data_IF_036365202735
#
_entry.id   IF_036365202735
#
_cell.length_a   1.000
_cell.length_b   1.000
_cell.length_c   1.000
_cell.angle_alpha   90.00
_cell.angle_beta   90.00
_cell.angle_gamma   90.00
#
_symmetry.space_group_name_H-M   'P 1'
#
loop_
_entity.id
_entity.type
_entity.pdbx_description
1 polymer ?
#
# COMPACT_ATOMS: atom_id res chain seq x y z
N UNK A 1 20.97 35.74 -15.48
CA UNK A 1 20.63 35.54 -16.55
C UNK A 1 19.87 35.10 -17.14
N UNK A 2 19.39 33.66 -15.94
CA UNK A 2 17.87 33.30 -15.46
C UNK A 2 17.12 33.70 -15.33
N UNK A 3 16.62 34.86 -14.46
CA UNK A 3 15.74 35.57 -14.38
C UNK A 3 14.95 36.17 -15.34
N UNK A 4 15.75 36.53 -16.42
CA UNK A 4 15.42 37.75 -17.44
C UNK A 4 14.85 36.36 -18.49
N UNK A 5 14.97 35.15 -18.52
CA UNK A 5 14.36 33.79 -19.57
C UNK A 5 12.79 33.80 -18.88
N UNK A 6 12.85 34.10 -17.70
CA UNK A 6 11.35 33.81 -17.09
C UNK A 6 10.20 34.73 -16.90
N UNK A 7 10.86 36.24 -17.05
CA UNK A 7 10.15 37.26 -17.78
C UNK A 7 9.83 37.12 -19.17
N UNK A 8 10.62 37.22 -20.12
CA UNK A 8 9.56 36.82 -21.54
C UNK A 8 8.84 35.37 -22.01
N UNK A 9 9.03 34.65 -20.72
CA UNK A 9 7.78 33.47 -21.49
C UNK A 9 6.50 33.69 -20.62
N UNK A 10 6.76 34.61 -19.57
CA UNK A 10 5.97 35.03 -19.25
C UNK A 10 4.75 36.45 -19.81
N UNK A 11 5.55 37.35 -20.65
CA UNK A 11 4.95 38.36 -20.90
C UNK A 11 4.46 37.46 -22.23
N UNK A 12 5.13 36.25 -23.12
CA UNK A 12 4.91 35.49 -23.89
C UNK A 12 3.00 35.02 -23.74
N UNK A 13 3.56 33.79 -22.90
CA UNK A 13 1.76 33.43 -22.64
C UNK A 13 0.73 34.10 -22.49
N UNK A 14 0.80 35.77 -21.59
CA UNK A 14 0.10 36.93 -21.34
C UNK A 14 -0.46 37.41 -23.01
N UNK A 15 0.62 37.58 -23.62
CA UNK A 15 0.08 38.01 -25.17
C UNK A 15 -0.81 37.20 -25.73
N UNK A 16 -0.59 35.67 -25.92
CA UNK A 16 -1.08 34.75 -26.85
C UNK A 16 -2.75 34.59 -25.61
N UNK A 17 -2.88 35.15 -24.44
CA UNK A 17 -3.76 34.84 -23.71
C UNK A 17 -4.95 35.55 -24.55
N UNK A 18 -4.45 36.98 -24.29
CA UNK A 18 -4.77 38.31 -24.88
C UNK A 18 -5.10 38.19 -25.89
N UNK A 19 -4.38 37.69 -26.77
CA UNK A 19 -4.91 37.34 -28.56
C UNK A 19 -6.08 36.44 -28.65
N UNK A 20 -5.95 35.20 -27.91
CA UNK A 20 -7.12 34.53 -27.76
C UNK A 20 -8.54 34.70 -27.66
N UNK A 21 -8.41 35.52 -26.48
CA UNK A 21 -9.51 36.22 -26.39
C UNK A 21 -10.10 37.53 -27.01
N UNK A 22 -9.35 37.92 -27.65
CA UNK A 22 -9.52 39.09 -28.38
C UNK A 22 -10.13 38.32 -29.83
N UNK A 23 -10.06 36.94 -30.06
CA UNK A 23 -10.43 36.15 -30.82
C UNK A 23 -11.87 35.79 -30.75
N UNK A 24 -11.64 35.61 -29.89
CA UNK A 24 -13.02 34.80 -28.89
C UNK A 24 -14.28 36.13 -28.80
N UNK A 25 -13.85 37.21 -28.49
CA UNK A 25 -14.77 38.42 -28.16
C UNK A 25 -15.23 38.60 -29.85
N UNK A 26 -14.24 38.81 -30.44
CA UNK A 26 -14.57 38.65 -32.27
C UNK A 26 -15.76 38.01 -32.63
N UNK A 27 -15.24 36.92 -32.68
CA UNK A 27 -16.51 35.63 -33.06
C UNK A 27 -17.68 35.68 -32.62
N UNK A 28 -17.91 36.05 -31.07
CA UNK A 28 -18.98 36.11 -30.36
C UNK A 28 -19.59 37.46 -30.66
N UNK A 29 -18.77 38.90 -31.24
CA UNK A 29 -19.78 39.63 -31.55
C UNK A 29 -20.44 39.85 -32.73
N UNK A 30 -19.64 38.84 -33.70
CA UNK A 30 -20.72 38.40 -35.31
C UNK A 30 -21.73 37.83 -35.26
N UNK A 31 -21.66 37.01 -33.98
CA UNK A 31 -22.75 35.36 -33.63
C UNK A 31 -24.03 36.62 -33.38
N UNK A 32 -23.39 37.14 -32.22
CA UNK A 32 -24.30 38.08 -31.53
C UNK A 32 -25.70 38.95 -32.33
N UNK A 33 -25.10 39.61 -33.35
CA UNK A 33 -25.38 39.93 -34.35
C UNK A 33 -26.28 39.56 -35.28
N UNK A 34 -25.47 38.18 -35.45
CA UNK A 34 -26.91 37.51 -36.85
C UNK A 34 -27.98 36.71 -35.95
N UNK A 35 -27.83 36.67 -34.69
CA UNK A 35 -28.98 35.84 -33.64
C UNK A 35 -29.95 36.79 -32.91
N UNK A 36 -30.07 38.03 -33.34
CA UNK A 36 -30.78 39.34 -32.57
C UNK A 36 -31.00 38.55 -31.00
N UNK A 37 -30.10 38.53 -30.75
CA UNK A 37 -30.22 37.98 -29.10
C UNK A 37 -29.41 39.17 -27.98
N UNK A 38 -30.29 39.87 -27.47
CA UNK A 38 -30.46 40.69 -26.70
C UNK A 38 -29.47 40.43 -24.83
N UNK A 39 -29.27 39.28 -25.24
CA UNK A 39 -28.08 39.06 -23.75
C UNK A 39 -26.95 39.69 -23.51
N UNK A 40 -26.73 40.20 -22.49
CA UNK A 40 -25.36 41.00 -22.60
C UNK A 40 -24.31 40.08 -22.87
N UNK A 41 -23.05 40.12 -23.21
CA UNK A 41 -22.06 39.68 -24.12
C UNK A 41 -21.48 39.15 -22.01
N UNK A 42 -21.49 40.32 -21.15
CA UNK A 42 -21.51 39.73 -20.10
C UNK A 42 -21.75 38.61 -19.05
N UNK A 43 -22.86 38.27 -19.64
CA UNK A 43 -23.54 37.58 -18.79
C UNK A 43 -22.96 35.97 -19.10
N UNK A 44 -22.58 36.27 -20.59
CA UNK A 44 -22.19 34.65 -21.29
C UNK A 44 -20.71 34.66 -20.85
N UNK A 45 -20.01 35.37 -21.04
CA UNK A 45 -18.35 35.63 -20.32
C UNK A 45 -18.71 35.03 -18.91
N UNK A 46 -19.18 36.01 -18.38
CA UNK A 46 -19.46 34.98 -16.89
C UNK A 46 -19.88 33.77 -16.89
N UNK A 47 -20.23 33.21 -17.57
CA UNK A 47 -20.92 31.75 -17.26
C UNK A 47 -19.96 31.01 -17.98
N UNK A 48 -19.39 31.25 -19.00
CA UNK A 48 -17.84 30.74 -19.81
C UNK A 48 -16.71 30.68 -18.68
N UNK A 49 -16.60 31.99 -17.90
CA UNK A 49 -15.49 32.01 -16.83
C UNK A 49 -15.82 31.48 -16.01
N UNK A 50 -16.76 31.20 -15.19
CA UNK A 50 -17.54 30.08 -14.12
C UNK A 50 -17.14 29.04 -14.44
N UNK A 51 -17.55 28.30 -15.22
CA UNK A 51 -17.50 26.58 -16.36
C UNK A 51 -16.29 26.40 -16.46
N UNK A 52 -15.09 27.71 -16.83
CA UNK A 52 -13.69 27.55 -17.19
C UNK A 52 -13.04 26.79 -15.80
N UNK A 53 -13.21 28.02 -14.53
CA UNK A 53 -12.67 28.28 -13.52
C UNK A 53 -12.93 26.89 -12.80
N UNK A 54 -14.16 25.48 -12.87
CA UNK A 54 -14.80 25.06 -12.56
C UNK A 54 -13.54 23.96 -13.02
N UNK A 55 -13.73 23.77 -13.84
CA UNK A 55 -12.67 21.98 -14.79
C UNK A 55 -11.60 22.93 -14.77
N UNK A 56 -10.56 23.80 -14.34
CA UNK A 56 -8.95 24.39 -14.00
C UNK A 56 -8.99 23.43 -12.86
N UNK A 57 -10.23 24.04 -12.09
CA UNK A 57 -10.38 23.45 -10.31
C UNK A 57 -10.15 21.76 -10.24
N UNK A 58 -10.94 21.53 -10.54
CA UNK A 58 -10.64 19.72 -11.19
C UNK A 58 -9.77 18.96 -11.52
N UNK A 59 -8.78 19.89 -13.04
CA UNK A 59 -7.75 19.41 -13.41
C UNK A 59 -6.95 19.75 -12.21
N UNK A 60 -6.53 20.94 -11.34
CA UNK A 60 -5.69 21.21 -10.59
C UNK A 60 -5.72 19.63 -9.06
N UNK A 61 -6.87 19.45 -8.86
CA UNK A 61 -7.35 18.91 -8.14
C UNK A 61 -7.14 17.49 -8.41
N UNK A 62 -7.17 17.01 -9.59
CA UNK A 62 -6.65 15.62 -9.77
C UNK A 62 -5.27 15.32 -10.23
N UNK A 63 -4.24 16.08 -10.57
CA UNK A 63 -3.09 16.28 -10.93
C UNK A 63 -2.93 16.61 -9.35
N UNK A 64 -2.67 16.97 -8.35
CA UNK A 64 -2.42 17.39 -7.25
C UNK A 64 -3.22 15.63 -6.20
N UNK A 65 -4.23 14.82 -6.78
CA UNK A 65 -4.12 13.70 -6.29
C UNK A 65 -3.20 12.61 -6.58
N UNK A 66 -2.89 12.86 -8.05
CA UNK A 66 -1.82 12.12 -8.97
C UNK A 66 -0.61 11.89 -8.31
N UNK A 67 -0.44 12.87 -8.07
CA UNK A 67 0.89 13.70 -7.39
C UNK A 67 0.82 12.65 -5.96
N UNK A 68 0.26 12.98 -5.66
CA UNK A 68 -0.02 12.52 -3.39
C UNK A 68 0.46 11.30 -4.36
N UNK A 69 -0.73 10.42 -4.66
CA UNK A 69 -0.55 8.86 -5.23
C UNK A 69 1.15 8.32 -5.73
N UNK A 70 1.50 9.00 -6.62
CA UNK A 70 3.30 8.63 -6.74
C UNK A 70 4.15 8.65 -5.52
N UNK A 71 4.13 10.09 -5.14
CA UNK A 71 4.52 10.26 -3.69
C UNK A 71 4.33 8.97 -3.25
N UNK A 72 3.15 8.62 -2.21
CA UNK A 72 2.73 7.62 -1.57
C UNK A 72 3.50 6.40 -1.96
N UNK A 73 3.14 5.94 -3.41
CA UNK A 73 4.08 4.70 -3.57
C UNK A 73 5.38 4.73 -3.67
N UNK A 74 6.20 5.78 -3.96
CA UNK A 74 7.56 5.68 -3.77
C UNK A 74 7.98 6.18 -2.49
N UNK A 75 7.44 6.31 -1.49
CA UNK A 75 7.76 6.07 -0.25
C UNK A 75 7.40 4.17 0.19
N UNK A 76 6.13 3.95 -0.34
CA UNK A 76 5.91 2.25 0.19
C UNK A 76 7.03 1.57 -0.44
N UNK A 77 7.42 1.86 -1.64
CA UNK A 77 8.60 0.83 -2.71
C UNK A 77 9.94 1.04 -0.90
N UNK A 78 10.49 2.20 -0.97
CA UNK A 78 11.30 2.66 0.04
C UNK A 78 11.50 1.52 0.99
N UNK A 79 10.23 1.81 1.50
CA UNK A 79 9.52 0.52 2.97
C UNK A 79 9.80 -0.64 2.51
N UNK A 80 9.41 -0.89 1.46
CA UNK A 80 9.29 -2.38 1.01
C UNK A 80 10.93 -2.98 1.35
N UNK A 81 11.52 -1.92 0.72
CA UNK A 81 12.88 -2.71 0.53
C UNK A 81 13.31 -2.63 1.63
N UNK A 82 13.25 -2.03 2.62
CA UNK A 82 13.62 -2.12 4.34
C UNK A 82 13.10 -3.49 4.80
N UNK A 83 11.82 -3.85 4.48
CA UNK A 83 11.13 -4.75 5.24
C UNK A 83 11.43 -6.14 4.87
N UNK A 84 11.76 -5.71 3.08
CA UNK A 84 12.11 -7.46 2.66
C UNK A 84 12.65 -8.49 3.18
N UNK A 85 14.16 -8.29 3.60
CA UNK A 85 15.02 -9.11 4.72
C UNK A 85 14.36 -9.51 6.05
N UNK A 86 13.55 -8.81 6.47
CA UNK A 86 12.93 -9.21 8.09
C UNK A 86 11.69 -10.40 7.47
N UNK A 87 11.09 -9.57 6.49
CA UNK A 87 10.21 -10.60 5.88
C UNK A 87 10.65 -12.12 5.30
N UNK A 88 11.73 -11.84 4.69
CA UNK A 88 12.12 -13.50 4.43
C UNK A 88 12.98 -14.17 5.80
N UNK A 89 13.22 -13.43 6.57
CA UNK A 89 13.74 -14.09 7.73
C UNK A 89 12.39 -14.44 8.57
N UNK A 90 11.34 -13.60 8.72
CA UNK A 90 9.94 -14.00 9.37
C UNK A 90 9.78 -15.39 8.54
N UNK A 91 9.14 -15.55 7.66
CA UNK A 91 9.04 -16.89 6.72
C UNK A 91 10.10 -17.95 7.21
N UNK A 92 11.39 -17.71 7.11
CA UNK A 92 12.33 -18.89 7.94
C UNK A 92 11.59 -19.12 8.83
N UNK A 93 11.59 -18.58 9.85
CA UNK A 93 11.52 -18.47 11.38
C UNK A 93 9.85 -19.68 11.13
N UNK A 94 9.01 -19.04 10.89
CA UNK A 94 7.77 -19.40 10.65
C UNK A 94 7.66 -20.79 10.30
N UNK A 95 8.61 -21.14 9.14
CA UNK A 95 8.27 -22.55 7.86
C UNK A 95 9.22 -23.42 9.07
N UNK A 96 10.42 -23.13 10.01
CA UNK A 96 11.23 -23.79 10.80
C UNK A 96 10.28 -24.28 11.94
N UNK A 97 9.09 -23.41 12.38
CA UNK A 97 8.45 -23.53 13.59
C UNK A 97 7.09 -24.68 13.15
N UNK A 98 6.66 -24.52 11.79
CA UNK A 98 5.78 -25.11 10.98
C UNK A 98 6.23 -26.54 10.87
N UNK A 99 7.59 -27.10 10.45
CA UNK A 99 8.26 -28.27 10.11
C UNK A 99 8.18 -29.06 11.95
N UNK A 100 8.56 -27.89 12.77
CA UNK A 100 8.56 -28.74 14.01
C UNK A 100 7.48 -29.01 14.71
N UNK A 101 6.14 -28.38 14.71
CA UNK A 101 5.28 -29.17 14.68
C UNK A 101 4.63 -30.01 14.08
N UNK A 102 4.74 -29.93 12.45
CA UNK A 102 4.61 -31.42 11.78
C UNK A 102 5.15 -32.69 11.72
N UNK A 103 6.54 -32.83 12.68
CA UNK A 103 7.23 -33.89 13.19
C UNK A 103 7.05 -33.90 14.52
N UNK A 104 6.19 -33.04 15.08
CA UNK A 104 6.16 -33.27 16.40
C UNK A 104 4.63 -34.50 16.46
N UNK A 105 3.24 -33.65 15.75
CA UNK A 105 2.30 -34.87 15.06
C UNK A 105 2.60 -36.41 14.50
N UNK A 106 3.98 -36.39 13.77
CA UNK A 106 4.14 -37.86 13.46
C UNK A 106 4.91 -38.80 14.65
N UNK A 107 6.00 -37.99 15.09
CA UNK A 107 6.41 -38.52 16.28
C UNK A 107 5.77 -38.41 17.81
N UNK A 108 5.89 -38.91 18.62
CA UNK A 108 5.40 -38.75 19.82
C UNK A 108 6.45 -38.67 20.73
N UNK A 109 6.97 -37.49 20.38
CA UNK A 109 8.05 -37.08 21.45
C UNK A 109 7.80 -36.40 22.95
N UNK A 110 6.78 -36.44 23.72
CA UNK A 110 6.23 -36.43 24.92
C UNK A 110 5.88 -34.98 25.12
N UNK A 111 5.52 -34.49 26.43
CA UNK A 111 5.34 -33.06 26.39
C UNK A 111 5.92 -31.80 26.91
N UNK A 112 7.46 -32.46 26.61
CA UNK A 112 8.89 -31.82 26.64
C UNK A 112 8.83 -31.34 24.97
N UNK A 113 8.33 -31.39 24.15
CA UNK A 113 8.69 -30.47 22.73
C UNK A 113 7.64 -29.32 22.65
N UNK A 114 6.44 -29.11 23.25
CA UNK A 114 5.73 -27.96 23.50
C UNK A 114 6.34 -26.48 24.11
N UNK A 115 6.68 -26.69 25.00
CA UNK A 115 7.85 -25.67 25.68
C UNK A 115 9.98 -25.25 24.45
N UNK A 116 9.83 -26.08 23.70
CA UNK A 116 10.77 -26.19 22.90
C UNK A 116 10.09 -25.02 21.40
N UNK A 117 9.05 -25.85 21.14
CA UNK A 117 8.28 -25.20 19.73
C UNK A 117 7.96 -23.86 20.22
N UNK A 118 7.16 -23.44 21.36
CA UNK A 118 6.98 -21.72 21.97
C UNK A 118 8.04 -21.36 22.00
N UNK A 119 9.43 -21.50 22.49
CA UNK A 119 10.59 -20.67 22.64
C UNK A 119 10.86 -20.38 20.84
N UNK A 120 10.82 -21.07 20.13
CA UNK A 120 10.95 -20.75 19.04
C UNK A 120 10.27 -19.52 18.55
N UNK A 121 8.81 -19.21 18.64
CA UNK A 121 8.27 -18.31 18.16
C UNK A 121 8.61 -16.72 18.86
N UNK A 122 9.62 -16.43 19.87
CA UNK A 122 9.95 -15.30 20.41
C UNK A 122 11.25 -14.89 19.32
N UNK A 123 11.90 -15.92 18.58
CA UNK A 123 13.10 -15.40 17.16
C UNK A 123 11.90 -14.64 16.05
N UNK A 124 11.11 -14.90 16.01
CA UNK A 124 9.84 -14.24 14.24
C UNK A 124 10.49 -12.52 14.89
N UNK A 125 10.62 -11.89 13.87
CA UNK A 125 10.83 -10.02 13.34
C UNK A 125 9.61 -9.52 13.77
N UNK A 126 9.54 -8.90 14.83
CA UNK A 126 8.43 -7.65 14.34
C UNK A 126 7.90 -6.79 13.24
N UNK A 127 7.21 -6.81 13.27
CA UNK A 127 6.95 -5.62 12.01
C UNK A 127 6.05 -4.82 12.74
N UNK A 128 6.26 -3.23 12.59
CA UNK A 128 5.72 -2.51 13.38
C UNK A 128 4.08 -2.35 12.32
N UNK A 129 3.22 -1.78 13.03
CA UNK A 129 1.96 -1.36 12.65
C UNK A 129 2.11 0.07 11.30
N UNK A 130 3.16 0.85 11.84
CA UNK A 130 3.43 1.80 11.04
C UNK A 130 4.20 1.78 9.65
N UNK A 131 4.83 0.98 9.68
CA UNK A 131 5.81 -0.27 8.56
C UNK A 131 4.17 -0.83 7.82
N UNK A 132 3.64 -1.03 8.59
CA UNK A 132 2.56 -1.82 7.35
C UNK A 132 1.61 -1.26 6.70
N UNK A 133 1.55 0.40 7.53
CA UNK A 133 0.33 1.76 7.30
C UNK A 133 1.17 1.80 5.84
N UNK A 134 2.68 1.57 5.70
CA UNK A 134 3.44 2.35 4.72
C UNK A 134 3.30 1.87 3.87
N UNK A 135 2.59 -0.27 3.73
CA UNK A 135 2.78 -0.84 2.55
C UNK A 135 1.55 -0.59 1.88
N UNK A 136 0.05 -0.41 2.33
CA UNK A 136 -0.73 -0.04 1.52
C UNK A 136 -0.89 0.71 0.02
N UNK A 137 0.20 1.54 -0.30
CA UNK A 137 -0.12 1.53 -1.29
C UNK A 137 0.46 0.70 -2.58
N UNK A 138 0.88 -0.24 -2.18
CA UNK A 138 1.77 -1.31 -2.70
C UNK A 138 0.60 -1.99 -3.46
N UNK A 139 -0.83 -2.00 -2.95
CA UNK A 139 -1.69 -2.85 -3.59
C UNK A 139 -1.35 -4.57 -3.44
N UNK A 140 -2.39 -5.16 -4.08
CA UNK A 140 -2.27 -6.90 -3.87
C UNK A 140 -2.25 -7.39 -1.97
N UNK A 141 -3.25 -6.57 -1.61
CA UNK A 141 -3.30 -6.70 -0.07
C UNK A 141 -1.81 -6.97 0.57
N UNK A 142 -0.63 -6.64 0.28
CA UNK A 142 0.47 -6.73 0.61
C UNK A 142 0.32 -6.22 2.22
N UNK A 143 -0.18 -5.34 2.85
CA UNK A 143 -0.17 -5.37 4.25
C UNK A 143 -1.34 -6.24 4.78
N UNK A 144 -2.35 -6.31 4.30
CA UNK A 144 -3.21 -6.88 5.09
C UNK A 144 -3.06 -8.95 5.10
N UNK A 145 -2.44 -9.12 3.95
CA UNK A 145 -1.43 -10.72 4.11
C UNK A 145 -0.45 -10.62 5.22
N UNK A 146 0.13 -9.10 5.48
CA UNK A 146 1.06 -9.69 6.81
C UNK A 146 0.65 -9.37 7.72
N UNK A 147 -0.70 -8.76 8.14
CA UNK A 147 -1.04 -8.51 9.24
C UNK A 147 -1.69 -9.64 9.77
N UNK A 148 -2.24 -9.82 8.16
CA UNK A 148 -3.32 -11.56 8.82
C UNK A 148 -2.35 -12.59 9.03
N UNK A 149 -1.09 -12.46 8.89
CA UNK A 149 -0.28 -13.67 9.04
C UNK A 149 0.22 -13.51 10.15
N UNK A 150 0.89 -12.05 10.98
CA UNK A 150 1.17 -11.89 12.23
C UNK A 150 0.25 -12.50 13.31
N UNK A 151 -1.15 -11.81 12.91
CA UNK A 151 -2.44 -12.49 14.00
C UNK A 151 -2.31 -13.27 14.25
N UNK A 152 -2.26 -14.46 12.98
CA UNK A 152 -2.07 -15.93 13.42
C UNK A 152 -1.05 -16.70 13.36
N UNK A 153 0.09 -15.90 13.70
CA UNK A 153 1.69 -16.43 14.21
C UNK A 153 1.35 -16.35 16.12
N UNK A 154 0.62 -15.20 16.43
CA UNK A 154 0.26 -14.92 17.81
C UNK A 154 -0.63 -15.44 17.66
N UNK A 155 -2.08 -16.12 17.51
CA UNK A 155 -2.52 -16.76 17.92
C UNK A 155 -1.90 -18.80 17.97
N UNK A 156 -1.27 -18.46 17.10
CA UNK A 156 -0.49 -20.22 17.83
C UNK A 156 0.54 -19.82 18.91
N UNK A 157 1.37 -18.71 18.94
CA UNK A 157 2.18 -19.13 19.98
C UNK A 157 1.01 -19.09 21.27
N UNK A 158 0.66 -17.93 21.40
CA UNK A 158 -0.56 -18.09 22.39
C UNK A 158 -1.38 -19.91 22.72
N UNK A 159 -1.62 -20.52 21.83
CA UNK A 159 -2.27 -21.31 22.26
C UNK A 159 -1.09 -22.66 22.53
N UNK A 160 -0.07 -22.56 21.85
CA UNK A 160 1.14 -23.80 22.74
C UNK A 160 1.59 -23.14 23.91
N UNK A 161 1.47 -22.11 24.13
CA UNK A 161 1.89 -21.53 25.41
C UNK A 161 1.03 -22.12 26.90
N UNK A 162 -0.55 -21.84 26.26
CA UNK A 162 -1.41 -22.79 27.00
C UNK A 162 -1.36 -23.90 26.85
N UNK A 163 -1.33 -24.32 26.26
CA UNK A 163 -1.06 -26.02 25.85
C UNK A 163 0.25 -26.50 26.69
N UNK A 164 0.98 -25.81 26.52
CA UNK A 164 2.50 -26.08 27.58
C UNK A 164 2.44 -25.63 29.03
N UNK A 165 1.90 -24.88 29.15
CA UNK A 165 1.10 -24.55 30.86
C UNK A 165 0.52 -25.57 31.41
N UNK A 166 -0.22 -26.35 30.92
CA UNK A 166 -0.98 -27.57 31.40
C UNK A 166 -0.02 -28.28 32.49
N UNK A 167 -0.82 -28.43 33.47
CA UNK A 167 0.14 -29.25 34.44
C UNK A 167 0.25 -30.57 34.54
N UNK A 168 -0.86 -30.95 33.52
CA UNK A 168 -1.19 -32.89 33.03
C UNK A 168 -1.78 -32.68 31.58
N UNK A 169 -0.65 -32.38 30.85
CA UNK A 169 -1.43 -32.58 29.39
C UNK A 169 -1.56 -34.05 29.07
N UNK A 170 -2.87 -34.03 28.22
CA UNK A 170 -3.57 -34.79 28.05
C UNK A 170 -2.91 -35.57 26.00
N UNK A 171 -2.44 -36.66 25.84
CA UNK A 171 -1.91 -36.74 24.82
C UNK A 171 -3.16 -36.39 23.24
N UNK A 172 -4.19 -36.23 23.80
CA UNK A 172 -5.65 -35.94 22.77
C UNK A 172 -5.12 -34.29 21.96
N UNK A 173 -5.67 -33.63 23.66
CA UNK A 173 -5.17 -32.52 23.55
C UNK A 173 -4.25 -31.60 23.00
N UNK A 174 -2.80 -32.38 22.89
CA UNK A 174 -1.82 -32.29 22.66
C UNK A 174 -1.77 -32.18 21.52
N UNK A 175 -2.54 -33.11 20.79
CA UNK A 175 -2.11 -33.93 19.07
C UNK A 175 -3.51 -32.59 18.80
N UNK A 176 -4.27 -32.60 18.97
CA UNK A 176 -5.66 -31.19 18.68
C UNK A 176 -4.87 -29.82 18.68
N UNK A 177 -4.50 -29.57 19.59
CA UNK A 177 -3.36 -28.11 19.80
C UNK A 177 -2.19 -28.26 18.53
N UNK A 178 -1.63 -29.11 18.55
CA UNK A 178 -0.58 -29.02 17.24
C UNK A 178 -1.18 -28.98 15.72
N UNK A 179 -2.42 -30.05 15.72
CA UNK A 179 -2.93 -29.83 14.08
C UNK A 179 -3.70 -28.87 14.29
N UNK A 180 -4.24 -27.51 15.11
CA UNK A 180 -5.00 -27.04 15.00
C UNK A 180 -3.44 -25.73 14.33
N UNK A 181 -2.33 -25.69 15.45
CA UNK A 181 -1.78 -24.90 14.77
C UNK A 181 -0.33 -24.80 13.36
N UNK A 182 -0.77 -25.73 13.73
CA UNK A 182 -0.23 -26.65 12.04
C UNK A 182 -0.71 -25.26 10.71
N UNK A 183 -2.20 -25.95 10.92
CA UNK A 183 -3.16 -25.08 9.60
C UNK A 183 -2.72 -23.40 9.94
N UNK A 184 -2.83 -23.32 11.06
CA UNK A 184 -2.86 -21.68 10.99
C UNK A 184 -0.82 -20.80 10.42
N UNK A 185 -0.69 -22.15 10.59
CA UNK A 185 1.09 -21.77 10.61
C UNK A 185 0.93 -21.53 8.59
N UNK A 186 0.57 -22.58 8.60
CA UNK A 186 0.41 -23.13 6.95
C UNK A 186 -0.22 -22.05 5.95
N UNK A 187 -1.31 -21.27 6.80
CA UNK A 187 -1.67 -20.32 6.46
C UNK A 187 -0.96 -19.14 6.33
N UNK A 188 -0.64 -18.61 7.41
CA UNK A 188 0.12 -18.17 7.51
C UNK A 188 1.62 -17.46 6.84
N UNK A 189 2.37 -18.88 6.37
CA UNK A 189 3.52 -18.85 5.35
C UNK A 189 2.84 -18.45 3.99
N UNK A 190 1.51 -19.00 4.00
CA UNK A 190 0.86 -18.73 2.52
C UNK A 190 0.54 -17.35 2.35
N UNK A 191 0.27 -16.69 3.37
CA UNK A 191 0.08 -15.01 3.14
C UNK A 191 1.45 -14.51 3.46
N UNK A 192 2.82 -14.92 4.56
CA UNK A 192 3.84 -14.02 3.70
C UNK A 192 4.29 -14.25 2.56
N UNK A 193 4.24 -15.39 1.52
CA UNK A 193 4.42 -15.76 0.49
C UNK A 193 3.96 -14.98 -0.13
N UNK A 194 2.74 -14.65 -0.44
CA UNK A 194 2.25 -13.28 -1.07
C UNK A 194 2.64 -11.99 -1.27
N UNK A 195 2.66 -11.62 -0.15
CA UNK A 195 3.09 -10.72 0.37
C UNK A 195 4.54 -10.18 -0.16
N UNK A 196 5.67 -11.32 0.24
CA UNK A 196 6.68 -11.48 -0.11
C UNK A 196 7.19 -11.03 -1.33
N UNK A 197 6.45 -11.85 -2.52
CA UNK A 197 6.01 -11.61 -4.17
C UNK A 197 6.10 -9.88 -4.46
N UNK A 198 4.48 -9.33 -3.71
CA UNK A 198 4.67 -8.00 -3.99
C UNK A 198 5.96 -7.37 -3.68
N UNK A 199 6.18 -7.55 -2.54
CA UNK A 199 7.56 -6.43 -2.00
C UNK A 199 8.84 -6.86 -3.08
N UNK A 200 8.90 -7.93 -2.99
CA UNK A 200 10.08 -8.19 -4.58
C UNK A 200 10.03 -7.88 -5.37
N UNK A 201 8.91 -7.66 -6.03
CA UNK A 201 8.57 -7.24 -7.57
C UNK A 201 8.78 -5.84 -7.09
N UNK A 202 7.84 -5.17 -6.00
CA UNK A 202 8.12 -3.37 -6.11
C UNK A 202 9.71 -3.22 -6.05
N UNK A 203 10.49 -4.14 -5.21
CA UNK A 203 11.65 -3.80 -5.08
C UNK A 203 12.44 -3.87 -6.37
N UNK A 204 12.45 -4.76 -6.96
CA UNK A 204 13.09 -4.76 -8.58
C UNK A 204 12.68 -3.74 -9.37
N UNK A 205 11.38 -3.40 -9.24
CA UNK A 205 11.27 -2.11 -9.90
C UNK A 205 11.69 -0.99 -9.66
N UNK A 206 11.80 -0.40 -8.04
CA UNK A 206 12.27 0.26 -7.77
C UNK A 206 13.88 0.49 -8.39
N UNK A 207 14.92 -0.41 -8.28
CA UNK A 207 16.11 -0.46 -8.44
C UNK A 207 16.50 -0.46 -10.05
N UNK A 208 15.41 -0.57 -11.24
CA UNK A 208 15.09 -0.35 -12.50
C UNK A 208 15.44 0.54 -12.65
N UNK A 209 14.68 1.71 -11.88
CA UNK A 209 14.21 2.84 -12.72
C UNK A 209 15.59 4.09 -11.63
N UNK A 210 16.46 3.59 -11.34
CA UNK A 210 17.50 4.54 -11.00
C UNK A 210 18.93 3.49 -11.88
#
# INVERSE_FOLDING_TARGET
MKRAWEITQLAFVWLLIAIGFLAVFRIWTIVAQAAGSTKDFWDVAAAIGTCGAVIVALYIAYADKRRKREDELSAARVSATGIYARLGVAIGAVRTIQIRVSEALVIDRGPGIIPIIEANFDGIPTIETEELRALIPLGDQCAENISAAIDRIQVSKRLIGIEGAKPRPTKQGQQDCLNFVNAILLEAITMLDRASKTVHACSQTFRESF
#
